data_IF_519141674191
#
_entry.id   IF_519141674191
#
_cell.length_a   1.000
_cell.length_b   1.000
_cell.length_c   1.000
_cell.angle_alpha   90.00
_cell.angle_beta   90.00
_cell.angle_gamma   90.00
#
_symmetry.space_group_name_H-M   'P 1'
#
loop_
_entity.id
_entity.type
_entity.pdbx_description
1 polymer ?
#
# COMPACT_ATOMS: atom_id res chain seq x y z
N UNK A 1 -10.77 6.69 11.02
CA UNK A 1 -10.37 7.28 9.68
C UNK A 1 -11.25 7.49 8.95
N UNK A 2 -11.53 8.98 7.77
CA UNK A 2 -12.27 9.42 7.08
C UNK A 2 -11.66 9.26 5.72
N UNK A 3 -12.12 8.77 4.87
CA UNK A 3 -11.41 8.81 3.24
C UNK A 3 -12.77 9.39 2.31
N UNK A 4 -12.12 10.53 1.59
CA UNK A 4 -12.25 11.10 0.44
C UNK A 4 -12.41 11.28 -0.63
N UNK A 5 -12.70 10.71 -1.80
CA UNK A 5 -12.16 10.47 -3.25
C UNK A 5 -13.20 11.80 -4.05
N UNK A 6 -12.58 12.73 -4.65
CA UNK A 6 -13.05 13.61 -5.18
C UNK A 6 -12.25 13.74 -7.06
N UNK A 7 -13.23 13.88 -7.70
CA UNK A 7 -12.83 14.30 -9.52
C UNK A 7 -12.41 15.93 -9.12
N UNK A 8 -11.33 16.10 -9.00
CA UNK A 8 -10.60 18.24 -9.14
C UNK A 8 -10.88 18.41 -10.50
N UNK A 9 -10.63 17.26 -11.89
CA UNK A 9 -10.80 17.96 -13.26
C UNK A 9 -11.04 16.97 -13.67
N UNK A 10 -10.73 17.22 -15.51
CA UNK A 10 -11.47 16.21 -16.40
C UNK A 10 -10.05 15.26 -16.14
N UNK A 11 -9.01 15.03 -15.77
CA UNK A 11 -8.21 13.99 -15.47
C UNK A 11 -7.52 13.87 -14.33
N UNK A 12 -8.06 14.43 -13.28
CA UNK A 12 -7.22 14.35 -11.81
C UNK A 12 -8.18 14.05 -11.22
N UNK A 13 -8.29 13.00 -9.77
CA UNK A 13 -8.83 12.43 -8.89
C UNK A 13 -7.77 12.92 -7.82
N UNK A 14 -8.30 13.60 -6.77
CA UNK A 14 -7.86 13.79 -5.41
C UNK A 14 -8.54 12.92 -4.30
N UNK A 15 -7.63 12.33 -3.78
CA UNK A 15 -8.00 11.18 -2.88
C UNK A 15 -7.18 11.83 -1.12
N UNK A 16 -8.22 12.36 -0.38
CA UNK A 16 -7.77 12.45 1.37
C UNK A 16 -8.43 11.52 2.42
N UNK A 17 -6.97 11.32 2.60
CA UNK A 17 -7.32 10.40 4.19
C UNK A 17 -6.89 11.29 5.49
N UNK A 18 -8.02 11.43 6.23
CA UNK A 18 -7.86 11.85 7.82
C UNK A 18 -7.71 10.60 8.93
N UNK A 19 -6.70 10.94 9.50
CA UNK A 19 -6.52 9.73 10.22
C UNK A 19 -6.91 10.46 11.76
N UNK A 20 -7.91 10.38 12.47
CA UNK A 20 -8.48 10.68 13.99
C UNK A 20 -8.20 9.53 14.96
N UNK A 21 -7.39 10.06 15.67
CA UNK A 21 -6.77 8.68 16.55
C UNK A 21 -5.78 9.06 17.87
N UNK A 22 -6.53 10.06 18.98
CA UNK A 22 -6.19 10.07 20.13
C UNK A 22 -5.10 9.26 20.74
N UNK A 23 -5.33 7.77 20.80
CA UNK A 23 -4.58 6.84 21.62
C UNK A 23 -2.98 6.55 20.13
N UNK A 24 -2.93 6.69 19.14
CA UNK A 24 -2.04 6.85 18.45
C UNK A 24 -1.39 8.03 18.09
N UNK A 25 -2.21 8.80 17.89
CA UNK A 25 -1.30 9.99 16.98
C UNK A 25 -1.51 11.48 18.53
N UNK A 26 -0.61 12.56 18.30
CA UNK A 26 -0.58 13.74 18.85
C UNK A 26 -1.63 14.38 18.53
N UNK A 27 -2.22 14.50 17.47
CA UNK A 27 -3.05 15.15 17.00
C UNK A 27 -3.54 14.90 15.36
N UNK A 28 -4.91 14.86 14.83
CA UNK A 28 -5.06 14.67 13.56
C UNK A 28 -4.45 15.14 12.45
N UNK A 29 -4.03 14.30 11.42
CA UNK A 29 -2.80 14.55 10.28
C UNK A 29 -3.95 13.87 9.20
N UNK A 30 -3.92 14.42 7.72
CA UNK A 30 -4.17 14.03 6.54
C UNK A 30 -3.13 14.21 5.23
N UNK A 31 -3.12 12.38 4.87
CA UNK A 31 -2.66 12.22 3.47
C UNK A 31 -3.62 12.23 2.10
N UNK A 32 -2.77 13.21 1.32
CA UNK A 32 -2.74 13.61 0.15
C UNK A 32 -2.99 13.06 -1.05
N UNK A 33 -3.04 12.25 -1.84
CA UNK A 33 -2.77 11.99 -2.95
C UNK A 33 -3.55 12.40 -4.34
N UNK A 34 -2.65 12.89 -5.10
CA UNK A 34 -3.22 13.59 -6.02
C UNK A 34 -3.13 12.37 -7.22
N UNK A 35 -4.57 11.78 -7.98
CA UNK A 35 -4.58 10.94 -8.86
C UNK A 35 -4.57 11.22 -10.29
N UNK A 36 -3.78 11.47 -10.98
CA UNK A 36 -3.92 11.89 -12.17
C UNK A 36 -4.58 10.66 -13.52
N UNK A 37 -4.82 11.02 -14.36
CA UNK A 37 -5.47 10.16 -15.50
C UNK A 37 -4.12 8.98 -16.03
N UNK A 38 -3.93 8.42 -16.14
CA UNK A 38 -3.12 7.17 -16.65
C UNK A 38 -3.98 6.36 -17.66
N UNK A 39 -2.50 6.38 -18.39
CA UNK A 39 -2.92 5.06 -19.67
C UNK A 39 -3.15 3.93 -19.58
N UNK A 40 -3.86 3.60 -20.50
CA UNK A 40 -4.66 2.21 -20.06
C UNK A 40 -4.04 1.18 -20.22
N UNK A 41 -2.89 1.48 -21.03
CA UNK A 41 -1.75 0.27 -21.70
C UNK A 41 -0.80 0.34 -20.56
N UNK A 42 -0.50 1.31 -19.33
CA UNK A 42 0.74 0.97 -18.65
C UNK A 42 0.10 1.05 -16.75
N UNK A 43 -1.20 1.19 -16.38
CA UNK A 43 -1.44 1.39 -15.08
C UNK A 43 -2.93 1.19 -14.43
N UNK A 44 -2.42 -0.48 -14.04
CA UNK A 44 -2.98 -1.15 -12.87
C UNK A 44 -2.53 -0.69 -11.76
N UNK A 45 -3.64 0.60 -11.17
CA UNK A 45 -3.22 0.99 -9.87
C UNK A 45 -3.70 -0.31 -9.11
N UNK A 46 -3.01 -1.36 -9.07
CA UNK A 46 -3.08 -2.29 -8.10
C UNK A 46 -2.40 -2.16 -6.88
N UNK A 47 -3.22 -2.51 -5.89
CA UNK A 47 -3.08 -2.43 -4.18
C UNK A 47 -1.53 -3.21 -4.11
N UNK A 48 -0.99 -2.58 -3.47
CA UNK A 48 0.45 -3.04 -2.99
C UNK A 48 0.34 -4.28 -2.49
N UNK A 49 -0.98 -4.61 -1.76
CA UNK A 49 -1.42 -6.65 -1.08
C UNK A 49 -1.53 -7.37 -2.16
N UNK A 50 -1.94 -7.07 -3.35
CA UNK A 50 -2.09 -7.98 -4.37
C UNK A 50 -0.83 -8.40 -4.58
N UNK A 51 0.21 -7.72 -5.14
CA UNK A 51 1.60 -8.31 -5.44
C UNK A 51 2.36 -9.33 -4.31
N UNK A 52 2.28 -8.83 -3.00
CA UNK A 52 2.47 -9.27 -1.90
C UNK A 52 2.90 -10.61 -1.76
N UNK A 53 1.23 -11.54 -2.50
CA UNK A 53 1.23 -12.61 -2.00
C UNK A 53 2.15 -13.67 -3.65
N UNK A 54 2.68 -13.03 -3.90
CA UNK A 54 3.43 -14.10 -5.46
C UNK A 54 4.67 -13.61 -4.72
N UNK A 55 5.22 -13.06 -3.84
CA UNK A 55 6.99 -13.38 -3.33
C UNK A 55 6.68 -14.09 -1.67
N UNK A 56 5.41 -13.59 -1.28
CA UNK A 56 5.59 -14.32 0.27
C UNK A 56 5.99 -15.75 0.17
N UNK A 57 5.16 -16.85 -0.92
CA UNK A 57 6.00 -18.60 -0.66
C UNK A 57 7.21 -18.39 -0.62
N UNK A 58 7.52 -17.90 -1.76
CA UNK A 58 9.36 -17.80 -1.84
C UNK A 58 10.42 -17.38 -0.71
N UNK A 59 9.53 -16.01 -0.33
CA UNK A 59 10.45 -15.75 0.79
C UNK A 59 10.29 -16.90 2.34
N UNK A 60 8.61 -17.35 2.43
CA UNK A 60 8.80 -18.29 3.72
C UNK A 60 9.66 -19.42 3.23
N UNK A 61 9.68 -20.17 2.44
CA UNK A 61 10.66 -21.48 2.34
C UNK A 61 11.76 -20.74 2.31
N UNK A 62 12.62 -19.66 1.07
CA UNK A 62 13.90 -19.67 1.51
C UNK A 62 13.86 -19.37 3.09
N UNK A 63 13.37 -19.02 4.07
CA UNK A 63 13.74 -18.59 5.72
C UNK A 63 14.01 -19.67 6.39
N UNK A 64 12.81 -20.75 5.90
CA UNK A 64 12.62 -22.14 6.69
C UNK A 64 14.21 -22.76 6.17
N UNK A 65 14.85 -22.54 5.08
CA UNK A 65 15.99 -23.39 4.28
C UNK A 65 17.08 -22.98 4.97
N UNK A 66 17.13 -21.49 5.04
CA UNK A 66 18.37 -21.02 6.11
C UNK A 66 18.42 -21.33 7.31
N UNK A 67 17.22 -21.71 8.18
CA UNK A 67 16.99 -22.21 9.37
C UNK A 67 17.48 -23.64 9.14
N UNK A 68 17.33 -24.75 8.50
CA UNK A 68 17.78 -25.91 8.70
C UNK A 68 19.26 -26.01 8.51
N UNK A 69 19.92 -25.03 7.35
CA UNK A 69 21.52 -25.15 7.24
C UNK A 69 22.18 -24.49 8.16
N UNK A 70 21.53 -23.52 9.40
CA UNK A 70 21.92 -23.06 10.52
C UNK A 70 21.65 -24.16 11.63
N UNK A 71 20.76 -24.94 11.80
CA UNK A 71 21.10 -26.05 12.96
C UNK A 71 21.19 -27.45 12.60
N UNK A 72 22.16 -27.14 11.02
CA UNK A 72 22.83 -28.58 10.95
C UNK A 72 24.58 -28.33 10.68
N UNK A 73 24.66 -26.87 11.52
CA UNK A 73 26.45 -26.35 11.77
C UNK A 73 26.27 -26.49 13.37
#
# INVERSE_FOLDING_TARGET
MTERIRRVDANNLRREITFEDPKTWTKPWTVLIEMGKADDSRHMIFDSACHEGNYGMTGILAGARAEEKAAKK
#
